data_IF_836805314505
#
_entry.id   IF_836805314505
#
_cell.length_a   1.000
_cell.length_b   1.000
_cell.length_c   1.000
_cell.angle_alpha   90.00
_cell.angle_beta   90.00
_cell.angle_gamma   90.00
#
_symmetry.space_group_name_H-M   'P 1'
#
loop_
_entity.id
_entity.type
_entity.pdbx_description
1 polymer ?
#
# COMPACT_ATOMS: atom_id res chain seq x y z
N UNK A 1 -23.50 -10.49 -42.04
CA UNK A 1 -22.91 -9.83 -41.24
C UNK A 1 -23.40 -9.92 -39.51
N UNK A 2 -22.58 -11.00 -38.87
CA UNK A 2 -21.54 -10.87 -38.07
C UNK A 2 -21.96 -9.25 -36.83
N UNK A 3 -21.87 -9.39 -36.10
CA UNK A 3 -21.90 -10.29 -35.02
C UNK A 3 -22.17 -9.72 -33.51
N UNK A 4 -22.11 -11.04 -32.56
CA UNK A 4 -22.46 -10.36 -30.86
C UNK A 4 -21.56 -9.65 -30.59
N UNK A 5 -22.38 -8.69 -29.58
CA UNK A 5 -21.86 -8.21 -28.28
C UNK A 5 -21.48 -9.15 -27.50
N UNK A 6 -20.12 -9.42 -27.57
CA UNK A 6 -19.88 -10.65 -26.52
C UNK A 6 -18.88 -9.62 -25.75
N UNK A 7 -19.05 -9.56 -24.10
CA UNK A 7 -18.01 -9.90 -23.52
C UNK A 7 -16.96 -8.85 -23.00
N UNK A 8 -16.62 -8.42 -21.94
CA UNK A 8 -15.48 -8.45 -21.14
C UNK A 8 -15.72 -6.89 -20.41
N UNK A 9 -16.16 -6.95 -19.32
CA UNK A 9 -15.38 -5.73 -18.19
C UNK A 9 -14.13 -6.14 -18.45
N UNK A 10 -13.24 -5.09 -18.42
CA UNK A 10 -11.59 -5.37 -18.48
C UNK A 10 -11.55 -5.06 -16.83
N UNK A 11 -11.19 -6.31 -16.30
CA UNK A 11 -10.69 -6.31 -14.82
C UNK A 11 -8.93 -5.53 -15.43
N UNK A 12 -8.63 -4.90 -13.63
CA UNK A 12 -7.33 -3.89 -13.60
C UNK A 12 -7.66 -2.87 -13.63
N UNK A 13 -8.11 -2.00 -12.49
CA UNK A 13 -8.42 -0.52 -11.62
C UNK A 13 -6.74 -0.06 -11.64
N UNK A 14 -5.78 -1.28 -12.00
CA UNK A 14 -4.43 -0.93 -12.05
C UNK A 14 -4.06 -0.10 -12.96
N UNK A 15 -4.24 -0.50 -14.15
CA UNK A 15 -3.66 -0.05 -15.46
C UNK A 15 -4.26 1.41 -15.96
N UNK A 16 -4.87 2.01 -15.15
CA UNK A 16 -5.59 3.78 -15.60
C UNK A 16 -4.63 4.58 -14.69
N UNK A 17 -3.44 4.13 -13.99
CA UNK A 17 -3.11 4.99 -13.02
C UNK A 17 -1.37 5.11 -13.34
N UNK A 18 -1.22 4.24 -14.55
CA UNK A 18 0.57 4.13 -14.85
C UNK A 18 0.34 4.95 -16.64
N UNK A 19 -0.61 5.56 -17.16
CA UNK A 19 -0.42 5.79 -18.14
C UNK A 19 -0.02 7.94 -17.94
N UNK A 20 0.28 7.97 -16.68
CA UNK A 20 0.86 9.54 -16.52
C UNK A 20 1.84 9.91 -16.10
N UNK A 21 2.92 8.60 -15.89
CA UNK A 21 4.66 8.92 -15.29
C UNK A 21 5.40 8.13 -16.22
N UNK A 22 5.62 8.60 -18.05
CA UNK A 22 6.43 7.86 -18.67
C UNK A 22 7.81 7.92 -18.06
N UNK A 23 8.34 8.35 -17.71
CA UNK A 23 10.10 8.54 -16.85
C UNK A 23 10.20 7.40 -15.79
N UNK A 24 8.93 6.28 -15.16
CA UNK A 24 9.46 6.12 -14.31
C UNK A 24 9.28 4.24 -15.04
N UNK A 25 9.88 3.18 -14.81
CA UNK A 25 10.48 1.70 -15.35
C UNK A 25 9.75 1.04 -14.18
N UNK A 26 8.10 0.75 -14.12
CA UNK A 26 8.19 -0.50 -13.36
C UNK A 26 7.54 -1.95 -13.77
N UNK A 27 8.04 -2.17 -15.16
CA UNK A 27 7.75 -3.41 -15.84
C UNK A 27 8.67 -4.11 -15.32
N UNK A 28 9.72 -4.14 -14.08
CA UNK A 28 10.40 -5.38 -13.40
C UNK A 28 9.76 -5.68 -12.27
N UNK A 29 9.08 -4.70 -11.72
CA UNK A 29 8.06 -4.93 -10.35
C UNK A 29 8.09 -6.47 -9.87
N UNK A 30 8.62 -6.78 -8.93
CA UNK A 30 8.23 -8.11 -8.49
C UNK A 30 7.09 -8.43 -7.84
N UNK A 31 6.41 -7.60 -7.93
CA UNK A 31 4.79 -7.19 -7.35
C UNK A 31 4.15 -7.42 -8.28
N UNK A 32 4.18 -7.25 -9.85
CA UNK A 32 3.12 -7.43 -10.59
C UNK A 32 1.98 -8.35 -11.07
N UNK A 33 2.90 -9.82 -10.49
CA UNK A 33 2.19 -10.98 -10.78
C UNK A 33 1.92 -11.62 -8.82
N UNK A 34 1.88 -10.63 -8.10
CA UNK A 34 1.49 -11.68 -7.01
C UNK A 34 0.15 -12.07 -6.83
N UNK A 35 -0.35 -13.01 -6.24
CA UNK A 35 -1.57 -13.37 -6.01
C UNK A 35 -3.01 -12.80 -5.22
N UNK A 36 -2.24 -11.84 -4.20
CA UNK A 36 -3.09 -10.94 -3.54
C UNK A 36 -2.53 -9.96 -4.08
N UNK A 37 -3.50 -9.02 -4.76
CA UNK A 37 -3.30 -7.68 -5.02
C UNK A 37 -3.49 -6.51 -3.52
N UNK A 38 -3.85 -7.00 -2.48
CA UNK A 38 -4.38 -6.15 -1.17
C UNK A 38 -3.14 -5.98 -0.56
N UNK A 39 -2.33 -6.75 -0.40
CA UNK A 39 -1.27 -7.01 0.07
C UNK A 39 -0.38 -5.72 0.48
N UNK A 40 -0.75 -4.50 -1.27
CA UNK A 40 -0.13 -3.50 -1.28
C UNK A 40 -0.61 -2.39 -0.71
N UNK A 41 -2.29 -2.40 -0.24
CA UNK A 41 -2.67 -1.34 0.53
C UNK A 41 -2.89 -1.82 2.05
N UNK A 42 -2.11 -2.41 2.73
CA UNK A 42 -2.05 -3.21 3.83
C UNK A 42 -2.26 -1.98 4.91
N UNK A 43 -3.09 -1.44 5.44
CA UNK A 43 -3.68 -0.55 6.94
C UNK A 43 -4.48 0.53 6.62
N UNK A 44 -4.74 0.05 4.94
CA UNK A 44 -6.25 0.71 4.15
C UNK A 44 -7.19 0.88 5.04
N UNK A 45 -7.43 -0.50 5.85
CA UNK A 45 -8.95 -0.53 6.14
C UNK A 45 -9.54 0.01 7.12
N UNK A 46 -11.14 0.49 5.68
CA UNK A 46 -11.83 0.90 6.13
C UNK A 46 -12.58 0.33 7.28
N UNK A 47 -12.79 1.33 8.74
CA UNK A 47 -13.67 1.11 9.73
C UNK A 47 -14.90 0.93 9.14
N UNK A 48 -15.69 -0.24 10.06
CA UNK A 48 -16.64 -0.47 9.54
C UNK A 48 -17.72 1.31 9.98
N UNK A 49 -18.69 1.19 8.94
CA UNK A 49 -19.35 2.69 9.31
C UNK A 49 -20.00 2.73 10.83
N UNK A 50 -19.96 3.69 11.25
CA UNK A 50 -19.93 3.64 12.87
C UNK A 50 -19.51 2.45 13.66
N UNK A 51 -18.28 1.82 13.37
CA UNK A 51 -17.20 1.46 14.11
C UNK A 51 -16.29 2.54 15.26
N UNK A 52 -16.92 1.96 16.83
CA UNK A 52 -15.87 3.04 17.32
C UNK A 52 -14.99 2.60 17.73
N UNK A 53 -13.58 2.73 17.88
CA UNK A 53 -12.32 2.27 18.71
C UNK A 53 -12.07 1.53 19.65
N UNK A 54 -13.01 0.06 20.69
CA UNK A 54 -12.97 -0.06 22.03
C UNK A 54 -12.10 -1.28 22.32
N UNK A 55 -10.75 -0.79 21.15
CA UNK A 55 -9.69 -1.89 21.44
C UNK A 55 -10.37 -3.49 22.00
N UNK A 56 -11.24 -4.06 20.99
CA UNK A 56 -11.68 -5.37 21.12
C UNK A 56 -10.15 -6.54 20.71
N UNK A 57 -10.58 -7.23 21.47
CA UNK A 57 -10.36 -8.67 20.79
C UNK A 57 -10.25 -8.54 18.92
N UNK A 58 -11.61 -8.73 18.23
CA UNK A 58 -11.51 -8.60 17.01
C UNK A 58 -10.68 -7.76 16.70
N UNK A 59 -10.95 -6.21 16.72
CA UNK A 59 -9.89 -5.15 15.96
C UNK A 59 -9.11 -5.27 16.60
N UNK A 60 -8.08 -5.96 17.80
CA UNK A 60 -6.76 -6.16 17.54
C UNK A 60 -6.29 -6.87 16.49
N UNK A 61 -7.42 -8.13 16.40
CA UNK A 61 -7.26 -9.53 15.21
C UNK A 61 -6.76 -8.31 14.06
N UNK A 62 -8.13 -7.72 13.66
CA UNK A 62 -7.45 -7.24 12.41
C UNK A 62 -6.42 -5.80 12.51
N UNK A 63 -6.43 -5.41 12.84
CA UNK A 63 -5.08 -4.80 12.90
C UNK A 63 -3.63 -5.76 12.71
N UNK A 64 -3.37 -6.20 13.55
CA UNK A 64 -2.57 -7.30 13.46
C UNK A 64 -2.35 -8.29 11.88
N UNK A 65 -3.74 -8.99 11.43
CA UNK A 65 -3.16 -9.18 9.95
C UNK A 65 -2.74 -8.03 9.52
N UNK A 66 -3.65 -6.62 9.47
CA UNK A 66 -3.04 -5.82 8.26
C UNK A 66 -1.25 -5.15 8.35
N UNK A 67 -1.01 -5.85 9.71
CA UNK A 67 0.40 -5.56 10.37
C UNK A 67 1.21 -6.71 9.25
N UNK A 68 0.75 -7.73 9.49
CA UNK A 68 1.25 -9.08 8.25
C UNK A 68 1.34 -8.73 7.14
N UNK A 69 0.18 -8.41 6.58
CA UNK A 69 -0.14 -8.12 5.05
C UNK A 69 1.32 -6.88 4.79
N UNK A 70 1.19 -5.90 5.81
CA UNK A 70 2.18 -4.62 5.15
C UNK A 70 4.02 -5.75 4.96
N UNK A 71 3.82 -6.84 6.27
CA UNK A 71 4.97 -7.12 6.60
C UNK A 71 5.51 -7.53 5.18
N UNK A 72 4.75 -9.20 4.64
CA UNK A 72 4.69 -9.71 3.43
C UNK A 72 4.86 -8.88 2.24
N UNK A 73 4.44 -7.59 1.84
CA UNK A 73 4.60 -6.47 0.79
C UNK A 73 6.29 -5.93 0.92
N UNK A 74 6.40 -5.41 2.43
CA UNK A 74 7.80 -5.04 2.46
C UNK A 74 8.52 -6.11 1.85
N UNK A 75 8.74 -7.73 2.18
CA UNK A 75 9.39 -8.21 2.06
C UNK A 75 9.50 -8.51 0.47
N UNK A 76 8.23 -8.70 -0.23
CA UNK A 76 8.54 -8.58 -1.46
C UNK A 76 9.16 -7.58 -2.12
N UNK A 77 9.00 -5.97 -1.50
CA UNK A 77 9.61 -5.07 -2.35
C UNK A 77 10.97 -5.31 -1.65
N UNK A 78 11.66 -5.95 -0.94
CA UNK A 78 13.26 -5.66 -0.05
C UNK A 78 14.57 -6.20 -1.13
N UNK A 79 14.12 -7.01 -2.06
CA UNK A 79 14.71 -7.49 -3.39
C UNK A 79 14.41 -6.78 -4.64
N UNK A 80 13.57 -5.85 -4.51
CA UNK A 80 13.03 -5.30 -6.27
C UNK A 80 13.70 -4.73 -7.09
N UNK A 81 14.10 -4.86 -8.15
CA UNK A 81 15.26 -3.80 -8.94
C UNK A 81 14.54 -2.47 -8.99
N UNK A 82 13.20 -2.61 -9.00
CA UNK A 82 12.45 -1.25 -9.37
C UNK A 82 12.09 -0.74 -7.88
N UNK A 83 12.86 -0.59 -7.13
CA UNK A 83 12.65 -0.11 -5.77
C UNK A 83 12.89 1.45 -5.72
N UNK A 84 13.70 2.07 -6.19
CA UNK A 84 14.03 3.47 -6.34
C UNK A 84 12.85 4.17 -7.13
N UNK A 85 12.74 4.07 -8.34
CA UNK A 85 11.36 4.19 -9.29
C UNK A 85 10.02 4.05 -8.63
N UNK A 86 10.14 2.90 -7.96
CA UNK A 86 8.87 2.57 -7.37
C UNK A 86 8.36 3.76 -6.59
N UNK A 87 9.65 3.98 -5.68
CA UNK A 87 9.97 5.26 -4.62
C UNK A 87 9.11 6.51 -5.04
N UNK A 88 10.18 6.95 -5.92
CA UNK A 88 9.42 7.70 -6.85
C UNK A 88 8.22 8.13 -7.53
N UNK A 89 7.27 6.82 -8.05
CA UNK A 89 6.62 7.31 -7.97
C UNK A 89 5.41 7.07 -7.05
N UNK A 90 5.91 6.39 -5.93
CA UNK A 90 5.10 6.46 -4.12
C UNK A 90 5.05 8.03 -4.00
N UNK A 91 5.97 8.91 -4.14
CA UNK A 91 5.96 10.28 -4.23
C UNK A 91 5.13 11.45 -4.22
N UNK A 92 4.70 10.98 -5.74
CA UNK A 92 3.95 11.57 -6.12
C UNK A 92 2.39 11.59 -5.96
N UNK A 93 1.36 12.73 -6.33
CA UNK A 93 0.00 12.88 -6.29
C UNK A 93 -0.49 11.89 -5.34
N UNK A 94 -1.68 11.16 -5.61
CA UNK A 94 -2.54 10.72 -4.60
C UNK A 94 -1.51 9.21 -4.25
N UNK A 95 -0.53 8.71 -4.73
CA UNK A 95 0.36 7.71 -4.60
C UNK A 95 1.32 7.94 -3.10
N UNK A 96 1.01 9.65 -2.88
CA UNK A 96 1.99 9.93 -1.53
C UNK A 96 0.97 8.93 -0.42
N UNK A 97 -0.42 8.67 -0.50
CA UNK A 97 -1.42 8.80 0.75
C UNK A 97 -1.74 7.54 0.68
N UNK A 98 -1.64 6.48 -0.06
CA UNK A 98 -2.22 5.06 -0.24
C UNK A 98 -0.88 4.09 -0.93
N UNK A 99 -1.16 2.75 -0.37
CA UNK A 99 -0.39 2.04 -0.80
C UNK A 99 1.25 1.85 -0.70
N UNK A 100 2.14 0.70 -0.25
CA UNK A 100 3.45 0.29 -0.67
C UNK A 100 4.01 0.82 -2.27
N UNK A 101 5.01 1.25 -1.73
CA UNK A 101 5.76 1.63 -2.88
C UNK A 101 7.32 1.48 -2.37
N UNK A 102 7.96 1.11 -3.24
CA UNK A 102 9.57 1.28 -3.25
C UNK A 102 9.81 1.15 -1.52
N UNK A 103 9.59 -0.22 -1.32
CA UNK A 103 9.61 -0.55 0.67
C UNK A 103 9.20 0.33 1.66
N UNK A 104 8.27 0.90 0.96
CA UNK A 104 7.85 2.60 1.95
C UNK A 104 6.38 2.46 2.38
N UNK A 105 5.75 2.78 3.16
CA UNK A 105 4.37 2.60 3.62
C UNK A 105 3.67 4.40 3.41
N UNK A 106 2.59 4.63 3.12
CA UNK A 106 2.04 5.95 3.14
C UNK A 106 2.94 6.96 4.32
N UNK A 107 2.80 6.38 5.57
CA UNK A 107 2.96 7.15 6.40
C UNK A 107 4.40 7.61 6.80
N UNK A 108 5.54 6.69 6.04
CA UNK A 108 7.12 6.42 5.99
C UNK A 108 7.35 8.03 5.16
N UNK A 109 6.18 7.98 3.77
CA UNK A 109 6.18 8.87 3.18
C UNK A 109 5.97 9.90 3.78
N UNK A 110 4.78 10.27 4.18
CA UNK A 110 4.26 11.70 4.59
C UNK A 110 5.34 12.24 5.68
N UNK A 111 5.98 11.22 6.51
CA UNK A 111 7.16 11.38 7.55
C UNK A 111 8.49 12.23 6.48
N UNK A 112 8.84 11.63 5.63
CA UNK A 112 9.92 11.86 4.46
C UNK A 112 9.85 13.67 4.19
N UNK A 113 8.59 13.95 3.83
CA UNK A 113 8.01 15.69 3.28
C UNK A 113 8.49 16.48 4.86
N UNK A 114 8.47 16.03 6.24
CA UNK A 114 8.02 16.84 7.29
C UNK A 114 6.72 17.32 7.18
N UNK A 115 5.66 16.99 6.96
CA UNK A 115 3.79 17.07 6.56
C UNK A 115 3.67 16.16 7.74
N UNK A 116 4.19 16.58 9.04
CA UNK A 116 3.69 16.03 10.35
C UNK A 116 1.93 16.99 10.29
N UNK A 117 0.89 16.34 9.69
CA UNK A 117 -0.08 16.93 9.13
C UNK A 117 -1.02 17.02 10.70
N UNK A 118 -1.95 17.76 10.96
CA UNK A 118 -2.32 18.21 12.15
C UNK A 118 -3.90 17.05 11.54
N UNK A 119 -3.94 16.76 10.43
CA UNK A 119 -5.04 15.47 10.06
C UNK A 119 -4.92 14.42 10.47
N UNK A 120 -5.83 13.32 11.26
CA UNK A 120 -5.88 12.52 12.33
C UNK A 120 -5.42 10.97 11.69
N UNK A 121 -6.11 11.27 10.00
CA UNK A 121 -5.97 10.16 9.20
C UNK A 121 -4.39 9.81 9.32
N UNK A 122 -3.75 11.07 8.31
CA UNK A 122 -1.82 10.71 8.62
C UNK A 122 -1.23 10.36 9.43
N UNK A 123 -1.78 11.13 10.55
CA UNK A 123 -1.39 10.30 12.12
C UNK A 123 -1.34 8.84 12.13
N UNK A 124 -2.55 8.44 11.72
CA UNK A 124 -3.10 6.91 12.09
C UNK A 124 -1.63 6.04 11.05
N UNK A 125 -1.77 6.49 9.54
CA UNK A 125 -0.78 5.80 8.67
C UNK A 125 0.69 6.09 9.28
N UNK A 126 1.20 7.20 9.26
CA UNK A 126 2.64 7.18 10.25
C UNK A 126 2.33 6.32 11.78
N UNK A 127 1.87 6.26 12.75
CA UNK A 127 1.49 5.48 13.89
C UNK A 127 1.43 4.16 13.36
N UNK A 128 0.58 3.67 12.58
CA UNK A 128 0.41 2.36 11.93
C UNK A 128 1.48 1.79 10.92
N UNK A 129 2.85 2.95 9.94
CA UNK A 129 4.10 2.47 9.66
C UNK A 129 5.08 1.98 10.81
N UNK A 130 4.88 2.95 11.96
CA UNK A 130 5.79 2.89 13.04
C UNK A 130 5.77 1.52 14.00
N UNK A 131 4.36 1.28 13.94
CA UNK A 131 4.06 -0.38 14.28
C UNK A 131 5.24 -1.35 13.64
N UNK A 132 4.15 -1.74 12.10
CA UNK A 132 5.07 -2.25 11.71
C UNK A 132 6.64 -2.69 11.96
N UNK A 133 7.15 -1.20 11.48
CA UNK A 133 8.88 -1.61 11.52
C UNK A 133 9.45 -2.07 13.28
N UNK A 134 8.31 -2.01 14.01
CA UNK A 134 8.48 -2.20 15.33
C UNK A 134 8.61 -3.52 15.33
N UNK A 135 7.49 -4.75 14.65
CA UNK A 135 7.77 -5.72 14.32
C UNK A 135 8.32 -6.51 13.99
N UNK A 136 8.58 -6.08 12.38
CA UNK A 136 9.86 -6.35 11.96
C UNK A 136 11.36 -6.71 12.48
N UNK A 137 11.24 -5.44 13.16
CA UNK A 137 12.66 -5.35 14.20
C UNK A 137 12.72 -6.19 14.79
N UNK A 138 11.35 -6.63 15.63
CA UNK A 138 11.23 -7.64 16.87
C UNK A 138 11.24 -9.14 16.49
N UNK A 139 10.75 -9.09 14.71
CA UNK A 139 11.04 -10.60 13.94
C UNK A 139 12.38 -10.92 13.34
N UNK A 140 13.52 -9.69 13.72
CA UNK A 140 14.56 -9.84 12.68
C UNK A 140 14.16 -9.84 11.62
N UNK A 141 13.65 -8.90 10.64
CA UNK A 141 13.13 -8.59 9.29
C UNK A 141 13.96 -7.85 8.60
#
# INVERSE_FOLDING_TARGET
MAGNIGTGWPTSSMSYHLMNYPDVDLSKGLCANHDDPDLWFAGEVELAEGEIWRNTRDQTRRVNLEIDKAISALSVCKNCPVKQDCLELGMRGPQLHFGIYGETMPGERLAMLGRITKNAHNKMKITFAKKVRRVMKERGL
#
